data_IF_737671506164
#
_entry.id   IF_737671506164
#
_cell.length_a   1.000
_cell.length_b   1.000
_cell.length_c   1.000
_cell.angle_alpha   90.00
_cell.angle_beta   90.00
_cell.angle_gamma   90.00
#
_symmetry.space_group_name_H-M   'P 1'
#
loop_
_entity.id
_entity.type
_entity.pdbx_description
1 polymer ?
#
# COMPACT_ATOMS: atom_id res chain seq x y z
N UNK A 1 0.08 10.57 -0.59
CA UNK A 1 -1.07 10.19 -1.12
C UNK A 1 -1.75 9.17 -1.10
N UNK A 2 -2.86 9.35 -0.73
CA UNK A 2 -3.23 7.54 -0.53
C UNK A 2 -3.60 6.56 -1.42
N UNK A 3 -3.80 6.75 -2.43
CA UNK A 3 -3.66 6.12 -3.63
C UNK A 3 -5.34 5.22 -4.11
N UNK A 4 -5.45 4.92 -5.11
CA UNK A 4 -6.73 4.67 -5.46
C UNK A 4 -7.16 3.83 -6.57
N UNK A 5 -5.76 3.52 -7.23
CA UNK A 5 -5.35 2.60 -8.35
C UNK A 5 -5.99 1.22 -8.07
N UNK A 6 -7.16 0.71 -8.90
CA UNK A 6 -7.44 -0.84 -8.89
C UNK A 6 -8.30 -0.83 -8.20
N UNK A 7 -9.21 0.44 -7.45
CA UNK A 7 -10.07 0.13 -6.54
C UNK A 7 -11.58 0.78 -7.48
N UNK A 8 -12.55 -0.60 -7.07
CA UNK A 8 -13.80 -0.79 -7.87
C UNK A 8 -14.83 -0.60 -6.56
N UNK A 9 -15.94 -0.35 -6.25
CA UNK A 9 -16.81 -0.65 -5.11
C UNK A 9 -16.45 -0.71 -3.82
N UNK A 10 -15.46 0.47 -3.56
CA UNK A 10 -14.67 0.36 -2.29
C UNK A 10 -13.61 -1.35 -2.22
N UNK A 11 -13.33 -1.83 -3.33
CA UNK A 11 -12.46 -3.11 -3.44
C UNK A 11 -11.48 -2.88 -4.24
N UNK A 12 -10.45 -3.32 -4.17
CA UNK A 12 -9.02 -3.12 -4.67
C UNK A 12 -8.66 -4.52 -5.29
N UNK A 13 -8.61 -4.48 -6.62
CA UNK A 13 -8.48 -5.84 -7.47
C UNK A 13 -7.31 -6.28 -7.29
N UNK A 14 -6.51 -6.23 -6.61
CA UNK A 14 -4.73 -6.54 -6.37
C UNK A 14 -3.70 -6.65 -7.07
N UNK A 15 -4.04 -6.28 -8.19
CA UNK A 15 -3.48 -5.69 -9.39
C UNK A 15 -2.15 -4.84 -9.23
N UNK A 16 -0.98 -6.13 -9.09
CA UNK A 16 0.40 -4.79 -8.97
C UNK A 16 1.26 -4.91 -10.03
N UNK A 17 1.52 -3.89 -10.54
CA UNK A 17 2.24 -3.68 -11.73
C UNK A 17 3.89 -4.06 -11.36
N UNK A 18 5.02 -4.55 -12.53
CA UNK A 18 5.69 -4.97 -12.31
C UNK A 18 6.91 -4.51 -11.49
N UNK A 19 6.37 -2.86 -11.87
CA UNK A 19 7.10 -1.24 -11.67
C UNK A 19 7.09 -1.12 -10.16
N UNK A 20 5.99 -1.96 -9.72
CA UNK A 20 5.90 -1.57 -8.17
C UNK A 20 5.55 -3.04 -7.14
N UNK A 21 6.31 -4.02 -7.68
CA UNK A 21 7.14 -5.10 -7.17
C UNK A 21 8.11 -4.55 -5.35
N UNK A 22 7.32 -5.14 -4.48
CA UNK A 22 8.51 -4.83 -3.34
C UNK A 22 10.00 -5.28 -3.44
N UNK A 23 11.01 -4.37 -3.01
CA UNK A 23 12.03 -4.60 -2.91
C UNK A 23 12.84 -4.28 -1.06
N UNK A 24 13.54 -5.56 -0.90
CA UNK A 24 13.87 -5.62 0.53
C UNK A 24 14.58 -4.07 0.82
N UNK A 25 14.97 -3.57 0.02
CA UNK A 25 15.64 -2.20 0.50
C UNK A 25 14.61 -0.75 0.57
N UNK A 26 13.57 -1.19 0.03
CA UNK A 26 12.58 0.09 0.33
C UNK A 26 11.23 -0.62 1.29
N UNK A 27 11.35 -0.11 2.30
CA UNK A 27 10.78 -0.14 3.60
C UNK A 27 9.41 1.22 3.47
N UNK A 28 8.66 0.34 4.71
CA UNK A 28 7.21 1.37 4.67
C UNK A 28 7.44 1.57 6.07
N UNK A 29 7.31 3.09 6.69
CA UNK A 29 6.58 3.10 8.24
C UNK A 29 5.07 2.42 8.16
N UNK A 30 4.82 1.48 9.52
CA UNK A 30 3.50 1.41 9.50
C UNK A 30 2.67 2.48 10.29
N UNK A 31 1.18 2.24 10.67
CA UNK A 31 0.78 2.59 11.58
C UNK A 31 1.09 2.71 12.81
N UNK A 32 1.78 1.52 13.75
CA UNK A 32 2.52 1.46 14.75
C UNK A 32 4.08 1.87 14.84
N UNK A 33 4.26 2.69 14.02
CA UNK A 33 5.46 2.96 13.97
C UNK A 33 6.90 2.42 13.94
N UNK A 34 6.47 1.03 13.01
CA UNK A 34 7.50 0.06 12.87
C UNK A 34 8.36 0.10 11.10
N UNK A 35 9.12 0.47 11.38
CA UNK A 35 9.58 -0.16 9.57
C UNK A 35 9.34 -2.33 9.31
N UNK A 36 8.56 -2.03 7.74
CA UNK A 36 8.32 -3.20 7.17
C UNK A 36 8.62 -2.64 5.59
N UNK A 37 8.61 -4.28 5.05
CA UNK A 37 8.63 -4.18 3.78
C UNK A 37 7.55 -3.75 3.01
N UNK A 38 8.21 -2.92 1.94
CA UNK A 38 6.24 -2.06 1.33
C UNK A 38 6.12 -2.78 0.50
N UNK A 39 4.80 -2.50 0.43
CA UNK A 39 4.04 -3.73 -0.26
C UNK A 39 2.54 -2.80 -0.67
N UNK A 40 2.31 -2.10 -1.61
CA UNK A 40 1.08 -1.61 -2.12
C UNK A 40 -0.32 -2.82 -1.33
N UNK A 41 -1.27 -2.15 -1.13
CA UNK A 41 -1.69 -0.34 -0.94
C UNK A 41 -0.46 -0.02 -0.01
N UNK A 42 0.21 1.09 -0.03
CA UNK A 42 0.73 1.53 0.92
C UNK A 42 0.48 2.20 2.19
N UNK A 43 -0.70 2.69 1.88
CA UNK A 43 -1.83 3.66 3.18
C UNK A 43 -3.23 2.34 3.11
N UNK A 44 -2.89 1.20 3.66
CA UNK A 44 -4.32 0.58 3.82
C UNK A 44 -4.42 0.93 5.56
N UNK A 45 -3.41 0.87 6.68
CA UNK A 45 -3.71 1.09 7.68
C UNK A 45 -3.17 2.92 7.97
N UNK A 46 -2.94 3.50 7.04
CA UNK A 46 -2.92 5.13 7.75
C UNK A 46 -4.73 5.70 7.06
N UNK A 47 -4.90 5.68 5.71
CA UNK A 47 -5.99 6.18 5.23
C UNK A 47 -6.76 5.61 5.60
N UNK A 48 -7.62 5.16 6.90
CA UNK A 48 -8.74 3.79 7.42
C UNK A 48 -9.79 5.11 7.27
N UNK A 49 -10.13 6.04 7.35
CA UNK A 49 -11.27 7.08 7.68
C UNK A 49 -11.99 7.19 6.44
N UNK A 50 -12.04 6.43 5.49
CA UNK A 50 -12.64 6.81 4.24
C UNK A 50 -13.71 5.47 3.98
#
# INVERSE_FOLDING_TARGET
MSGRGGVKHQHWDGVVPLECQPHPSILRLSANLDWEQANEPLHFDIDTSK
#
